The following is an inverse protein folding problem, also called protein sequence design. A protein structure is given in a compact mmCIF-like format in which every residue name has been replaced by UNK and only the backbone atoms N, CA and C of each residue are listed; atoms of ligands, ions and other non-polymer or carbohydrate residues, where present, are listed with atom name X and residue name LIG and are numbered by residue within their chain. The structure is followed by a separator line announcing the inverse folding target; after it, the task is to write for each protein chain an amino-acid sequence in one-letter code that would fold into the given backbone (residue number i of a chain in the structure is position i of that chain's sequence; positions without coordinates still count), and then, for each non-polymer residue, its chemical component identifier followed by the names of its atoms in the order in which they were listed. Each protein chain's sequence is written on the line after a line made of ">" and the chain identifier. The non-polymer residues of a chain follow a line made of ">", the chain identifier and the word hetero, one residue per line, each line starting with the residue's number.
data_IF_733446837009
#
_entry.id   IF_733446837009
#
_cell.length_a   1.000
_cell.length_b   1.000
_cell.length_c   1.000
_cell.angle_alpha   90.00
_cell.angle_beta   90.00
_cell.angle_gamma   90.00
#
_symmetry.space_group_name_H-M   'P 1'
#
loop_
_entity.id
_entity.type
_entity.pdbx_description
1 polymer ?
#
# COMPACT_ATOMS: atom_id res chain seq x y z
N UNK A 1 4.92 -19.63 6.17
CA UNK A 1 4.28 -17.79 6.34
C UNK A 1 3.05 -17.82 7.07
N UNK A 2 3.35 -16.99 7.95
CA UNK A 2 2.62 -16.95 9.14
C UNK A 2 1.30 -15.59 8.52
N UNK A 3 0.32 -16.16 7.96
CA UNK A 3 -0.99 -15.68 7.18
C UNK A 3 -1.69 -14.54 8.11
N UNK A 4 -1.16 -13.77 9.29
CA UNK A 4 -1.63 -12.59 9.75
C UNK A 4 -2.50 -11.76 9.19
N UNK A 5 -3.92 -11.28 9.30
CA UNK A 5 -4.21 -10.42 8.67
C UNK A 5 -3.78 -9.06 8.90
N UNK A 6 -2.88 -8.65 8.11
CA UNK A 6 -2.28 -7.31 8.21
C UNK A 6 -2.92 -6.01 8.25
N UNK A 7 -3.45 -5.29 9.33
CA UNK A 7 -4.38 -4.06 9.47
C UNK A 7 -3.77 -3.28 8.90
N UNK A 8 -4.33 -2.43 7.89
CA UNK A 8 -3.69 -1.40 6.97
C UNK A 8 -3.09 -0.51 7.95
N UNK A 9 -1.70 -0.68 7.59
CA UNK A 9 -1.13 0.36 8.23
C UNK A 9 -0.96 1.80 7.66
N UNK A 10 -0.70 3.31 8.25
CA UNK A 10 -0.67 4.14 7.53
C UNK A 10 0.45 4.11 7.22
N UNK A 11 1.29 4.03 6.08
CA UNK A 11 2.52 4.46 5.52
C UNK A 11 2.92 5.97 6.03
N UNK A 12 4.04 6.22 6.64
CA UNK A 12 4.75 7.24 6.52
C UNK A 12 5.24 8.07 5.17
N UNK A 13 4.47 9.34 5.01
CA UNK A 13 5.39 9.63 3.45
C UNK A 13 6.89 10.30 3.93
N UNK A 14 7.58 9.85 3.29
CA UNK A 14 9.17 9.94 3.08
C UNK A 14 9.68 10.42 1.82
N UNK A 15 10.47 11.27 1.76
CA UNK A 15 11.27 11.79 0.59
C UNK A 15 11.80 10.39 0.10
N UNK A 16 11.32 10.60 -1.44
CA UNK A 16 11.59 8.85 -2.20
C UNK A 16 13.05 9.32 -3.25
N UNK A 17 13.45 10.22 -2.96
CA UNK A 17 14.75 10.90 -4.30
C UNK A 17 15.42 9.97 -4.09
N UNK A 18 16.22 9.26 -5.03
CA UNK A 18 17.26 8.21 -5.30
C UNK A 18 16.91 7.07 -4.38
N UNK A 19 15.69 6.54 -3.60
CA UNK A 19 15.55 5.86 -2.87
C UNK A 19 15.68 4.18 -3.65
N UNK A 20 14.84 3.97 -4.93
CA UNK A 20 14.44 2.65 -5.50
C UNK A 20 15.24 3.07 -6.53
N UNK A 21 15.85 3.89 -7.48
CA UNK A 21 16.67 3.96 -8.39
C UNK A 21 17.59 4.88 -8.37
N UNK A 22 19.37 4.32 -8.85
CA UNK A 22 20.06 5.33 -8.71
C UNK A 22 20.35 6.41 -9.97
N UNK A 23 21.02 7.57 -9.45
CA UNK A 23 21.39 8.70 -10.12
C UNK A 23 21.99 7.86 -11.64
N UNK A 24 22.67 7.16 -11.18
CA UNK A 24 23.32 6.27 -13.00
C UNK A 24 22.54 5.10 -13.57
N UNK A 25 21.96 4.77 -12.64
CA UNK A 25 20.76 3.60 -13.46
C UNK A 25 19.43 4.13 -14.17
N UNK A 26 18.91 5.82 -13.63
CA UNK A 26 18.40 6.37 -14.50
C UNK A 26 18.55 6.84 -15.52
N UNK A 27 19.94 7.45 -15.62
CA UNK A 27 20.29 7.85 -16.73
C UNK A 27 20.84 7.12 -17.49
N UNK A 28 21.21 5.74 -17.29
CA UNK A 28 20.86 4.58 -18.17
C UNK A 28 19.91 4.48 -19.34
N UNK A 29 18.86 4.87 -18.24
CA UNK A 29 16.94 4.07 -18.49
C UNK A 29 16.86 4.80 -19.54
N UNK A 30 17.34 6.54 -18.93
CA UNK A 30 16.92 7.60 -20.12
C UNK A 30 17.33 7.26 -21.53
N UNK A 31 18.16 6.90 -21.60
CA UNK A 31 19.49 6.82 -22.90
C UNK A 31 18.85 5.59 -24.12
N UNK A 32 17.71 4.47 -23.50
CA UNK A 32 17.45 3.46 -23.59
C UNK A 32 15.88 3.85 -24.47
N UNK A 33 15.86 3.45 -25.92
CA UNK A 33 14.71 3.86 -26.46
C UNK A 33 13.88 3.14 -26.72
N UNK A 34 14.40 1.36 -26.46
CA UNK A 34 13.80 -0.06 -26.71
C UNK A 34 13.15 -0.15 -25.72
N UNK A 35 11.97 -0.39 -25.78
CA UNK A 35 10.85 -1.00 -24.56
C UNK A 35 11.35 -2.52 -24.35
N UNK A 36 11.67 -3.20 -24.88
CA UNK A 36 12.48 -4.73 -24.18
C UNK A 36 13.27 -4.34 -23.65
N UNK A 37 14.55 -3.35 -23.88
CA UNK A 37 15.26 -3.09 -23.03
C UNK A 37 15.10 -2.31 -22.06
N UNK A 38 14.09 -1.40 -21.63
CA UNK A 38 13.97 -0.78 -20.48
C UNK A 38 13.27 -1.68 -19.76
N UNK A 39 12.26 -2.50 -19.70
CA UNK A 39 11.69 -3.73 -19.09
C UNK A 39 13.31 -4.31 -18.53
N UNK A 40 13.98 -4.78 -19.08
CA UNK A 40 15.44 -5.46 -18.66
C UNK A 40 15.57 -4.57 -17.76
N UNK A 41 16.51 -3.58 -18.30
CA UNK A 41 16.85 -2.63 -16.97
C UNK A 41 15.89 -2.45 -15.51
N UNK A 42 14.97 -2.11 -15.94
CA UNK A 42 14.33 -1.90 -14.96
C UNK A 42 13.87 -3.34 -13.76
N UNK A 43 14.02 -4.35 -14.35
CA UNK A 43 13.94 -5.34 -13.58
C UNK A 43 15.39 -5.80 -13.39
N UNK A 44 16.28 -5.74 -13.29
CA UNK A 44 17.95 -5.68 -12.85
C UNK A 44 17.89 -4.38 -11.61
N UNK A 45 17.23 -3.59 -11.89
CA UNK A 45 17.48 -1.93 -10.79
C UNK A 45 16.24 -2.23 -10.14
N UNK A 46 15.49 -2.61 -10.13
CA UNK A 46 14.02 -2.87 -9.11
C UNK A 46 14.08 -4.44 -8.41
N UNK A 47 14.74 -5.30 -8.76
CA UNK A 47 14.93 -6.16 -8.20
C UNK A 47 13.53 -7.38 -8.02
N UNK A 48 13.01 -7.55 -9.48
CA UNK A 48 11.79 -7.82 -9.39
C UNK A 48 11.85 -9.03 -9.79
N UNK A 49 11.70 -9.74 -8.45
CA UNK A 49 11.72 -11.06 -8.03
C UNK A 49 10.16 -11.94 -8.13
N UNK A 50 9.35 -11.65 -9.40
CA UNK A 50 8.15 -12.14 -9.53
C UNK A 50 7.61 -13.17 -10.87
N UNK A 51 7.12 -14.28 -10.77
CA UNK A 51 6.65 -15.20 -11.80
C UNK A 51 5.78 -14.44 -12.57
N UNK A 52 5.65 -14.89 -13.83
CA UNK A 52 5.35 -14.35 -14.94
C UNK A 52 3.71 -14.63 -14.63
N UNK A 53 2.37 -14.18 -14.79
CA UNK A 53 2.40 -12.94 -15.54
C UNK A 53 2.34 -11.81 -14.94
N UNK A 54 2.39 -11.81 -13.52
CA UNK A 54 2.60 -10.28 -12.52
C UNK A 54 3.44 -9.85 -12.57
N UNK A 55 4.49 -10.12 -13.02
CA UNK A 55 5.65 -9.64 -13.43
C UNK A 55 5.86 -8.52 -14.42
N UNK A 56 5.15 -9.12 -15.67
CA UNK A 56 5.29 -8.47 -17.19
C UNK A 56 3.99 -7.16 -16.66
N UNK A 57 2.57 -7.50 -15.78
CA UNK A 57 2.11 -6.76 -15.59
C UNK A 57 2.51 -5.21 -14.96
N UNK A 58 3.45 -5.43 -13.79
CA UNK A 58 4.27 -4.56 -12.98
C UNK A 58 5.14 -3.85 -13.98
N UNK A 59 5.93 -4.52 -14.57
CA UNK A 59 6.80 -3.58 -15.57
C UNK A 59 6.38 -2.79 -16.89
N UNK A 60 5.18 -3.39 -17.53
CA UNK A 60 4.77 -2.46 -18.29
C UNK A 60 4.18 -1.33 -17.44
N UNK A 61 3.41 -1.30 -16.33
CA UNK A 61 3.43 0.08 -15.21
C UNK A 61 4.56 1.02 -15.19
N UNK A 62 5.20 0.29 -14.96
CA UNK A 62 6.54 1.47 -14.66
C UNK A 62 7.27 1.81 -16.36
N UNK A 63 7.18 0.95 -17.68
CA UNK A 63 7.31 1.26 -18.72
C UNK A 63 6.62 2.70 -19.06
N UNK A 64 5.36 2.19 -18.90
CA UNK A 64 4.45 2.96 -19.68
C UNK A 64 4.45 4.83 -18.38
N UNK A 65 5.16 4.56 -16.77
CA UNK A 65 5.45 6.11 -16.56
C UNK A 65 6.42 6.44 -16.61
N UNK A 66 7.68 5.36 -17.23
CA UNK A 66 8.90 6.33 -17.96
C UNK A 66 8.87 6.80 -19.34
N UNK A 67 7.84 6.75 -20.62
CA UNK A 67 7.28 6.80 -22.00
C UNK A 67 6.66 8.42 -20.92
N UNK A 68 5.32 8.02 -19.97
CA UNK A 68 4.82 9.80 -19.47
C UNK A 68 6.41 10.68 -19.23
N UNK A 69 6.91 9.81 -19.01
CA UNK A 69 7.99 11.12 -18.11
C UNK A 69 8.68 11.67 -19.05
N UNK A 70 8.77 11.00 -20.17
CA UNK A 70 9.87 11.66 -21.63
C UNK A 70 8.87 12.44 -22.49
N UNK A 71 7.43 12.10 -22.23
CA UNK A 71 6.19 13.17 -23.25
C UNK A 71 6.41 14.28 -22.44
N UNK A 72 6.82 14.33 -21.09
CA UNK A 72 6.66 15.80 -20.61
C UNK A 72 7.57 16.28 -20.15
N UNK A 73 9.31 15.58 -20.31
CA UNK A 73 10.33 16.19 -20.37
C UNK A 73 10.47 16.62 -18.84
N UNK A 74 10.24 15.46 -17.94
CA UNK A 74 10.87 15.70 -16.54
C UNK A 74 12.40 14.86 -16.73
N UNK A 75 13.13 16.05 -15.59
CA UNK A 75 14.75 15.40 -15.07
C UNK A 75 14.57 13.72 -14.69
N UNK A 76 15.72 13.31 -14.84
CA UNK A 76 15.95 12.15 -13.90
C UNK A 76 15.36 11.69 -12.61
N UNK A 77 15.72 13.03 -11.63
CA UNK A 77 15.41 13.11 -10.56
C UNK A 77 14.00 12.74 -10.32
N UNK A 78 12.99 13.61 -11.14
CA UNK A 78 11.56 13.41 -11.25
C UNK A 78 10.94 12.34 -11.71
N UNK A 79 11.65 11.76 -12.91
CA UNK A 79 11.21 10.16 -12.90
C UNK A 79 11.67 9.12 -12.00
N UNK A 80 13.53 8.71 -11.46
CA UNK A 80 12.92 8.14 -10.45
C UNK A 80 12.42 8.43 -9.35
N UNK A 81 12.18 9.89 -8.76
CA UNK A 81 11.18 9.58 -7.68
C UNK A 81 9.54 9.12 -7.99
N UNK A 82 8.81 9.51 -9.36
CA UNK A 82 7.88 9.48 -9.58
C UNK A 82 7.66 7.53 -9.62
N UNK A 83 8.74 7.07 -10.04
CA UNK A 83 8.44 5.17 -9.95
C UNK A 83 8.54 5.05 -8.87
N UNK A 84 9.43 5.51 -7.60
CA UNK A 84 9.41 5.44 -6.41
C UNK A 84 8.31 5.42 -5.79
N UNK A 85 7.90 6.90 -5.76
CA UNK A 85 6.40 6.71 -5.39
C UNK A 85 5.18 5.65 -5.90
N UNK A 86 5.07 5.42 -7.27
CA UNK A 86 4.38 4.58 -7.40
C UNK A 86 4.67 3.00 -7.46
N UNK A 87 5.67 2.79 -6.81
CA UNK A 87 5.95 1.54 -6.27
C UNK A 87 5.62 1.28 -4.87
N UNK A 88 5.41 2.49 -3.98
CA UNK A 88 5.14 2.44 -2.83
C UNK A 88 4.04 2.60 -2.20
N UNK A 89 3.05 3.32 -3.65
CA UNK A 89 1.39 2.84 -3.71
C UNK A 89 1.62 1.41 -3.70
N UNK A 90 2.43 0.78 -4.97
CA UNK A 90 1.46 -0.80 -5.13
C UNK A 90 2.10 -1.25 -4.02
N UNK A 91 2.77 -1.17 -2.65
CA UNK A 91 3.39 -1.69 -1.93
C UNK A 91 2.19 -1.95 -0.53
N UNK A 92 1.80 -0.72 -0.88
CA UNK A 92 0.41 -0.12 0.27
C UNK A 92 -0.83 -1.18 -0.01
N UNK A 93 -0.96 -1.28 -1.41
CA UNK A 93 -2.47 -1.80 -2.12
C UNK A 93 -2.27 -2.77 -1.37
N UNK A 94 -0.99 -3.91 -1.81
CA UNK A 94 -0.97 -5.32 -1.78
C UNK A 94 -0.79 -5.71 -0.31
N UNK A 95 -0.06 -5.08 0.52
CA UNK A 95 -0.04 -4.91 2.17
C UNK A 95 -1.27 -6.17 2.72
N UNK A 96 -2.27 -5.95 2.66
CA UNK A 96 -4.09 -5.78 2.97
C UNK A 96 -4.54 -6.18 1.78
N UNK A 97 -5.65 -6.99 2.01
CA UNK A 97 -6.59 -7.62 0.89
C UNK A 97 -7.97 -7.00 1.36
N UNK A 98 -7.56 -6.21 2.79
CA UNK A 98 -8.97 -5.49 2.77
C UNK A 98 -8.99 -4.04 1.64
N UNK A 99 -10.40 -3.57 1.43
CA UNK A 99 -10.45 -2.34 0.69
C UNK A 99 -9.52 -1.31 1.56
N UNK A 100 -7.98 -0.99 0.41
CA UNK A 100 -7.55 0.38 1.31
C UNK A 100 -7.52 1.51 0.11
N UNK A 101 -8.46 1.61 -0.48
CA UNK A 101 -8.35 2.61 -1.78
C UNK A 101 -8.20 3.63 -1.09
N UNK A 102 -9.20 4.29 0.12
CA UNK A 102 -9.30 5.52 0.51
C UNK A 102 -7.78 6.26 1.12
N UNK A 103 -7.33 5.03 1.92
CA UNK A 103 -5.69 5.41 2.29
C UNK A 103 -4.61 5.40 0.73
N UNK A 104 -5.01 4.90 -0.31
CA UNK A 104 -3.97 4.61 -1.00
C UNK A 104 -4.17 6.15 -1.82
N UNK A 105 -5.28 6.54 -1.84
CA UNK A 105 -5.48 7.81 -2.37
C UNK A 105 -4.98 8.93 -1.33
N UNK A 106 -5.21 9.16 0.32
CA UNK A 106 -4.82 9.82 0.71
C UNK A 106 -2.99 9.80 0.57
N UNK A 107 -2.43 8.92 0.99
CA UNK A 107 -1.30 8.46 0.94
C UNK A 107 -0.25 9.18 -0.71
N UNK A 108 -1.17 8.78 -1.42
CA UNK A 108 -0.56 9.13 -2.86
C UNK A 108 -0.74 11.12 -3.33
N UNK A 109 -1.50 11.61 -2.52
CA UNK A 109 -1.54 13.27 -1.81
C UNK A 109 -0.78 13.75 -1.08
N UNK A 110 -0.54 13.06 -0.17
CA UNK A 110 0.50 13.03 0.68
C UNK A 110 1.90 12.98 0.33
N UNK A 111 2.60 12.57 -0.38
CA UNK A 111 3.27 11.93 -1.37
C UNK A 111 3.55 13.01 -2.19
N UNK A 112 2.71 13.62 -2.88
CA UNK A 112 3.10 14.33 -3.78
C UNK A 112 3.30 15.62 -3.08
N UNK A 113 2.44 16.03 -2.33
CA UNK A 113 2.43 17.49 -1.79
C UNK A 113 4.12 17.41 -0.92
N UNK A 114 4.42 16.15 -0.51
CA UNK A 114 5.74 16.04 0.47
C UNK A 114 7.18 16.38 -0.82
N UNK A 115 7.00 15.86 -1.79
CA UNK A 115 7.58 16.59 -3.16
C UNK A 115 7.40 17.79 -3.72
N UNK A 116 6.23 18.23 -3.65
CA UNK A 116 6.12 20.06 -3.94
C UNK A 116 6.67 21.10 -3.08
N UNK A 117 6.28 20.97 -1.74
CA UNK A 117 6.74 22.38 -0.70
C UNK A 117 8.08 21.87 -0.48
N UNK A 118 8.71 22.92 -0.65
CA UNK A 118 10.52 23.23 0.20
C UNK A 118 10.03 23.13 2.00
N UNK A 119 10.32 22.03 2.51
CA UNK A 119 10.62 22.15 3.76
C UNK A 119 11.58 21.04 4.44
N UNK A 120 12.85 21.25 4.91
CA UNK A 120 13.55 20.32 5.41
C UNK A 120 13.46 20.20 6.35
N UNK A 121 13.59 18.86 7.03
CA UNK A 121 13.93 17.96 6.29
C UNK A 121 13.16 16.74 5.69
N UNK A 122 12.33 17.17 5.99
CA UNK A 122 10.76 15.92 5.52
C UNK A 122 10.03 16.13 3.93
N UNK A 123 10.77 17.36 3.70
CA UNK A 123 9.46 17.75 1.97
C UNK A 123 10.75 18.76 1.22
N UNK A 124 10.99 18.51 -0.23
CA UNK A 124 11.99 18.77 -1.25
C UNK A 124 10.65 19.30 -2.53
N UNK A 125 11.13 20.41 -2.95
CA UNK A 125 10.95 20.87 -3.83
C UNK A 125 11.43 20.08 -5.61
N UNK A 126 10.51 19.12 -5.71
CA UNK A 126 10.98 18.37 -7.20
C UNK A 126 9.96 18.66 -8.08
N UNK A 127 9.05 19.28 -7.83
CA UNK A 127 7.34 19.34 -8.70
C UNK A 127 7.09 20.63 -8.31
N UNK A 128 6.47 21.45 -9.43
CA UNK A 128 5.77 22.56 -9.65
C UNK A 128 4.58 22.20 -9.35
N UNK A 129 3.48 23.24 -8.98
CA UNK A 129 2.01 22.44 -8.78
C UNK A 129 1.97 22.25 -10.14
N UNK A 130 1.36 22.66 -10.80
CA UNK A 130 0.80 22.35 -12.32
C UNK A 130 1.36 20.97 -12.77
N UNK A 131 2.62 20.52 -12.30
CA UNK A 131 3.04 19.21 -12.52
C UNK A 131 2.60 17.90 -11.82
N UNK A 132 2.67 18.79 -10.21
CA UNK A 132 2.21 17.68 -9.09
C UNK A 132 0.76 17.08 -9.76
N UNK A 133 -0.39 18.06 -10.62
CA UNK A 133 -1.40 18.36 -10.55
C UNK A 133 -1.52 17.10 -11.77
N UNK A 134 -0.84 17.31 -13.11
CA UNK A 134 -0.84 16.51 -13.99
C UNK A 134 -0.34 15.05 -13.76
N UNK A 135 0.58 14.94 -12.41
CA UNK A 135 1.41 14.02 -12.07
C UNK A 135 0.14 12.98 -11.22
N UNK A 136 -1.09 13.71 -10.43
CA UNK A 136 -1.80 13.18 -9.90
C UNK A 136 -3.06 12.47 -11.08
N UNK A 137 -2.92 13.34 -11.67
CA UNK A 137 -4.44 12.71 -12.92
C UNK A 137 -3.82 11.57 -13.46
N UNK A 138 -2.40 11.40 -13.85
CA UNK A 138 -1.77 10.16 -14.68
C UNK A 138 -1.53 8.79 -13.62
N UNK A 139 -1.32 9.21 -12.26
CA UNK A 139 -1.13 7.99 -11.30
C UNK A 139 -2.46 7.76 -10.71
N UNK A 140 -3.89 8.39 -10.77
CA UNK A 140 -5.13 8.37 -10.88
C UNK A 140 -5.49 7.54 -11.51
N UNK A 141 -5.69 7.48 -13.32
CA UNK A 141 -6.23 6.96 -14.37
C UNK A 141 -4.96 5.79 -14.96
N UNK A 142 -4.00 5.83 -14.49
CA UNK A 142 -2.86 4.10 -14.75
C UNK A 142 -3.05 3.39 -13.70
N UNK A 143 -3.48 4.01 -12.41
CA UNK A 143 -2.72 2.86 -11.36
C UNK A 143 -4.50 2.81 -10.29
N UNK A 144 -4.63 3.78 -10.07
CA UNK A 144 -6.09 4.20 -8.59
C UNK A 144 -7.11 3.79 -9.30
N UNK A 145 -7.60 4.13 -10.86
CA UNK A 145 -8.59 3.47 -11.06
C UNK A 145 -9.08 2.13 -11.07
N UNK A 146 -7.57 1.86 -11.62
CA UNK A 146 -7.81 0.07 -12.00
C UNK A 146 -7.20 -0.50 -10.45
N UNK A 147 -7.54 0.07 -9.78
CA UNK A 147 -6.99 -0.84 -7.87
C UNK A 147 -7.19 -1.94 -7.75
N UNK A 148 -8.39 -2.79 -8.54
CA UNK A 148 -9.36 -3.88 -8.00
C UNK A 148 -8.04 -4.93 -8.75
N UNK A 149 -7.71 -4.16 -9.98
CA UNK A 149 -7.08 -5.29 -10.87
C UNK A 149 -6.16 -5.75 -10.02
N UNK A 150 -5.23 -4.77 -9.91
CA UNK A 150 -3.56 -4.84 -8.86
C UNK A 150 -4.04 -5.45 -7.61
N UNK A 151 -4.69 -4.98 -7.36
CA UNK A 151 -5.14 -5.89 -5.75
C UNK A 151 -5.56 -7.51 -5.90
N UNK A 152 -6.42 -7.67 -6.87
CA UNK A 152 -7.00 -9.27 -7.55
C UNK A 152 -5.25 -9.94 -7.57
N UNK A 153 -4.75 -9.64 -8.45
CA UNK A 153 -3.52 -10.28 -8.99
C UNK A 153 -2.30 -10.34 -7.65
N UNK A 154 -2.26 -9.26 -7.27
CA UNK A 154 -0.79 -9.37 -6.35
C UNK A 154 -0.95 -9.59 -5.40
N UNK A 155 -1.94 -9.82 -4.21
CA UNK A 155 -2.80 -10.40 -3.20
C UNK A 155 -2.86 -11.93 -2.86
N UNK A 156 -2.56 -12.65 -2.15
CA UNK A 156 -2.83 -13.53 -1.55
C UNK A 156 -4.01 -13.93 -1.39
N UNK A 157 -5.33 -14.75 -2.05
CA UNK A 157 -6.22 -15.05 -1.47
C UNK A 157 -6.64 -15.61 -0.23
N UNK A 158 -6.75 -15.51 1.22
CA UNK A 158 -7.13 -16.02 2.26
C UNK A 158 -8.72 -16.42 2.02
N UNK A 159 -8.61 -17.59 2.03
CA UNK A 159 -10.23 -18.18 1.79
C UNK A 159 -10.84 -18.86 3.33
N UNK A 160 -9.81 -18.64 4.25
CA UNK A 160 -10.71 -18.67 5.49
C UNK A 160 -9.91 -18.08 6.82
N UNK A 161 -10.66 -17.47 7.47
CA UNK A 161 -9.63 -16.71 8.54
C UNK A 161 -10.68 -17.32 9.98
N UNK A 162 -9.93 -18.49 10.57
CA UNK A 162 -10.97 -19.14 11.54
C UNK A 162 -10.49 -18.48 13.22
N UNK A 163 -11.06 -17.31 13.74
CA UNK A 163 -10.85 -17.45 15.41
C UNK A 163 -11.83 -18.16 16.04
N UNK A 164 -11.29 -19.24 16.90
CA UNK A 164 -11.96 -19.81 17.79
C UNK A 164 -11.49 -19.53 19.05
N UNK A 165 -12.92 -19.15 19.82
CA UNK A 165 -13.03 -18.76 21.21
C UNK A 165 -13.29 -19.52 22.14
N UNK A 166 -12.88 -20.61 22.86
CA UNK A 166 -13.00 -21.90 23.55
C UNK A 166 -14.04 -20.90 24.77
N UNK A 167 -15.49 -20.73 25.04
CA UNK A 167 -15.90 -20.71 26.47
C UNK A 167 -15.93 -21.95 26.52
N UNK A 168 -15.40 -22.03 28.05
CA UNK A 168 -15.92 -23.33 29.18
C UNK A 168 -17.15 -22.97 29.87
N UNK A 169 -17.83 -23.80 29.25
CA UNK A 169 -19.49 -23.77 30.08
C UNK A 169 -19.17 -24.62 31.14
N UNK A 170 -18.74 -23.66 32.52
CA UNK A 170 -19.30 -24.16 33.94
C UNK A 170 -20.50 -24.89 33.78
N UNK A 171 -20.36 -26.36 33.82
CA UNK A 171 -21.22 -26.90 33.86
C UNK A 171 -21.03 -27.56 35.57
N UNK A 172 -22.10 -26.95 36.17
CA UNK A 172 -21.87 -27.53 38.03
C UNK A 172 -22.24 -26.31 39.03
N UNK A 173 -22.94 -26.47 39.12
CA UNK A 173 -23.66 -26.65 40.91
C UNK A 173 -25.17 -26.19 41.00
N UNK A 174 -25.87 -27.08 40.93
CA UNK A 174 -27.31 -27.34 41.90
C UNK A 174 -26.93 -26.86 42.70
N UNK A 175 -28.03 -25.97 43.71
CA UNK A 175 -28.52 -26.04 45.24
C UNK A 175 -29.76 -26.83 44.97
N UNK A 176 -29.64 -27.96 45.52
CA UNK A 176 -30.64 -28.31 45.87
C UNK A 176 -30.42 -29.17 47.43
N UNK A 177 -31.53 -28.71 48.29
CA UNK A 177 -31.55 -29.69 49.90
C UNK A 177 -31.27 -28.54 51.17
N UNK A 178 -31.43 -27.90 51.98
CA UNK A 178 -32.64 -28.32 52.41
C UNK A 178 -33.07 -27.18 53.87
N UNK A 179 -34.45 -26.99 53.95
CA UNK A 179 -35.08 -26.89 55.38
C UNK A 179 -34.24 -26.37 56.31
N UNK A 180 -34.40 -25.81 57.08
CA UNK A 180 -35.65 -25.34 58.42
C UNK A 180 -35.72 -24.38 59.64
N UNK A 181 -36.35 -23.60 59.81
CA UNK A 181 -36.43 -23.40 61.20
C UNK A 181 -36.22 -22.20 61.46
N UNK A 182 -37.15 -20.99 61.97
CA UNK A 182 -37.66 -20.63 63.24
C UNK A 182 -37.93 -19.02 62.87
N UNK A 183 -38.76 -17.91 63.30
CA UNK A 183 -40.75 -17.96 63.76
C UNK A 183 -39.94 -16.59 64.18
N UNK A 184 -41.30 -16.05 64.18
CA UNK A 184 -41.52 -14.95 65.16
C UNK A 184 -40.88 -13.18 64.38
N UNK A 185 -41.66 -12.12 64.63
CA UNK A 185 -42.27 -11.80 65.44
C UNK A 185 -43.68 -10.36 64.23
N UNK A 186 -44.59 -9.92 64.69
CA UNK A 186 -45.05 -8.95 64.03
C UNK A 186 -45.23 -8.00 64.00
N UNK A 187 -46.62 -7.00 63.38
CA UNK A 187 -46.07 -6.29 62.41
C UNK A 187 -46.82 -4.85 63.11
N UNK A 188 -47.05 -3.52 62.43
CA UNK A 188 -47.60 -2.20 62.42
C UNK A 188 -46.89 -1.67 61.32
N UNK A 189 -47.68 -0.80 59.85
CA UNK A 189 -48.92 -0.51 60.26
C UNK A 189 -50.20 -0.66 59.31
#
# INVERSE_FOLDING_TARGET
>A
MDMKIKMPQEPEARVLLWTDITYHDMEKINQIQSIPEIQKALCEVLEIELPDPKRGILLDLYVQTILYCREKQYKAAQTSTLLSILKAIHRVNVETIMNNITHCHSFCKELLFRHSVRRPPSSIDLYNAEEVFSIYEYIYNTYLRHYRLYKAIFTPQVKLDLSLTYSDQTVGSTPDNAVDSLKDQKPAD
#
